data_IF_132207896243
#
_entry.id   IF_132207896243
#
_cell.length_a   1.000
_cell.length_b   1.000
_cell.length_c   1.000
_cell.angle_alpha   90.00
_cell.angle_beta   90.00
_cell.angle_gamma   90.00
#
_symmetry.space_group_name_H-M   'P 1'
#
loop_
_entity.id
_entity.type
_entity.pdbx_description
1 polymer ?
#
# COMPACT_ATOMS: atom_id res chain seq x y z
N UNK A 1 -69.07 52.42 -13.88
CA UNK A 1 -69.48 51.18 -14.20
C UNK A 1 -68.83 49.76 -14.32
N UNK A 2 -69.51 48.99 -14.55
CA UNK A 2 -68.34 47.33 -14.54
C UNK A 2 -67.20 47.26 -14.00
N UNK A 3 -67.70 46.03 -13.33
CA UNK A 3 -66.37 45.16 -12.49
C UNK A 3 -65.96 43.99 -13.25
N UNK A 4 -64.68 43.29 -13.14
CA UNK A 4 -64.53 42.38 -13.08
C UNK A 4 -62.83 42.31 -12.86
N UNK A 5 -62.06 41.84 -11.54
CA UNK A 5 -62.08 40.68 -10.56
C UNK A 5 -61.56 39.82 -11.36
N UNK A 6 -60.70 39.19 -10.77
CA UNK A 6 -59.83 37.94 -10.74
C UNK A 6 -58.87 38.18 -9.58
N UNK A 7 -58.49 37.67 -8.31
CA UNK A 7 -57.64 37.41 -7.46
C UNK A 7 -56.26 37.06 -7.80
N UNK A 8 -54.96 37.02 -7.19
CA UNK A 8 -54.58 36.39 -5.85
C UNK A 8 -53.87 37.22 -5.16
N UNK A 9 -53.55 37.85 -4.23
CA UNK A 9 -52.58 38.42 -3.11
C UNK A 9 -51.60 37.16 -2.40
N UNK A 10 -50.32 37.10 -2.21
CA UNK A 10 -49.36 36.53 -1.48
C UNK A 10 -48.22 37.37 -0.63
N UNK A 11 -48.47 37.84 0.83
CA UNK A 11 -48.01 38.74 1.39
C UNK A 11 -46.37 38.58 1.23
N UNK A 12 -45.58 39.81 1.20
CA UNK A 12 -44.11 40.18 1.60
C UNK A 12 -44.46 39.75 3.40
N UNK A 13 -43.28 39.05 3.84
CA UNK A 13 -43.01 39.20 4.86
C UNK A 13 -41.43 38.90 4.98
N UNK A 14 -40.68 39.76 5.37
CA UNK A 14 -39.38 39.80 5.61
C UNK A 14 -38.69 38.94 6.63
N UNK A 15 -37.77 37.90 6.06
CA UNK A 15 -37.07 37.22 6.87
C UNK A 15 -35.65 37.50 7.12
N UNK A 16 -35.04 38.56 7.81
CA UNK A 16 -33.18 38.28 8.13
C UNK A 16 -32.81 36.88 7.86
N UNK A 17 -32.01 37.26 7.28
CA UNK A 17 -31.04 35.97 6.58
C UNK A 17 -30.00 36.05 8.13
N UNK A 18 -29.75 35.57 8.62
CA UNK A 18 -29.15 34.42 9.88
C UNK A 18 -28.01 33.40 8.96
N UNK A 19 -26.81 34.58 8.44
CA UNK A 19 -25.84 33.01 7.88
C UNK A 19 -25.36 32.11 9.27
N UNK A 20 -26.31 31.16 9.53
CA UNK A 20 -25.50 30.46 9.56
C UNK A 20 -24.60 29.26 9.24
N UNK A 21 -23.47 30.35 8.75
CA UNK A 21 -22.55 28.69 8.29
C UNK A 21 -22.76 27.80 8.64
N UNK A 22 -23.37 26.92 8.01
CA UNK A 22 -23.41 25.42 7.55
C UNK A 22 -21.76 24.81 7.49
N UNK A 23 -21.35 24.35 8.74
CA UNK A 23 -20.43 23.04 8.72
C UNK A 23 -20.67 22.23 7.80
N UNK A 24 -20.54 22.25 6.09
CA UNK A 24 -20.43 20.94 5.81
C UNK A 24 -19.81 20.12 6.52
N UNK A 25 -20.27 18.94 7.53
CA UNK A 25 -19.29 17.92 7.98
C UNK A 25 -19.11 17.58 7.14
N UNK A 26 -17.66 17.25 6.28
CA UNK A 26 -17.15 16.61 5.40
C UNK A 26 -17.05 15.40 5.41
N UNK A 27 -17.94 14.13 6.00
CA UNK A 27 -18.46 13.18 5.58
C UNK A 27 -16.66 12.41 4.82
N UNK A 28 -16.28 12.00 5.56
CA UNK A 28 -14.75 11.18 4.94
C UNK A 28 -14.85 10.24 4.56
N UNK A 29 -14.37 9.83 3.42
CA UNK A 29 -14.78 9.28 2.10
C UNK A 29 -14.90 8.18 2.78
N UNK A 30 -15.73 7.12 2.60
CA UNK A 30 -15.88 5.75 3.01
C UNK A 30 -14.58 4.98 2.54
N UNK A 31 -14.21 4.15 3.30
CA UNK A 31 -12.75 3.55 2.63
C UNK A 31 -13.48 2.17 1.64
N UNK A 32 -12.75 2.61 0.33
CA UNK A 32 -13.40 1.30 -0.62
C UNK A 32 -12.61 -0.01 -0.24
N UNK A 33 -12.63 -0.37 0.73
CA UNK A 33 -11.89 -2.01 0.67
C UNK A 33 -12.74 -2.49 1.72
N UNK A 34 -12.67 -3.65 2.02
CA UNK A 34 -12.97 -5.14 3.11
C UNK A 34 -13.30 -4.02 4.71
N UNK A 35 -13.93 -3.76 5.63
CA UNK A 35 -13.53 -3.55 6.68
C UNK A 35 -12.65 -4.03 7.07
N UNK A 36 -11.74 -3.44 7.11
CA UNK A 36 -10.41 -4.05 7.99
C UNK A 36 -10.48 -3.87 9.08
N UNK A 37 -9.79 -4.17 9.62
CA UNK A 37 -10.02 -4.37 11.30
C UNK A 37 -8.92 -2.76 11.56
N UNK A 38 -9.00 -2.24 12.61
CA UNK A 38 -8.22 -1.44 12.58
C UNK A 38 -6.19 -1.17 13.09
N UNK A 39 -6.54 -2.60 13.32
CA UNK A 39 -4.73 -3.42 13.81
C UNK A 39 -4.59 -4.65 12.39
N UNK A 40 -5.55 -4.88 11.83
CA UNK A 40 -5.10 -5.72 10.59
C UNK A 40 -3.96 -4.86 9.28
N UNK A 41 -3.14 -5.74 8.66
CA UNK A 41 -2.60 -5.09 7.23
C UNK A 41 -2.57 -6.05 6.39
N UNK A 42 -3.76 -6.16 5.80
CA UNK A 42 -4.05 -7.45 4.68
C UNK A 42 -3.54 -7.06 3.43
N UNK A 43 -2.37 -5.95 2.97
CA UNK A 43 -2.01 -5.74 2.02
C UNK A 43 -0.66 -4.96 1.96
N UNK A 44 0.02 -5.24 0.83
CA UNK A 44 0.94 -3.82 0.87
C UNK A 44 0.89 -2.50 0.95
N UNK A 45 1.16 -1.82 2.32
CA UNK A 45 1.00 -0.53 2.64
C UNK A 45 0.11 -0.58 3.53
N UNK A 46 -0.66 -1.86 3.84
CA UNK A 46 -2.11 -1.76 4.29
C UNK A 46 -3.59 -1.87 3.58
N UNK A 47 -3.30 -0.84 2.66
CA UNK A 47 -4.53 -0.05 2.37
C UNK A 47 -4.69 -0.32 0.65
N UNK A 48 -5.69 -0.18 0.31
CA UNK A 48 -5.66 -0.37 -1.64
C UNK A 48 -4.72 1.15 -1.93
N UNK A 49 -4.28 2.27 -1.19
CA UNK A 49 -4.27 3.60 -1.46
C UNK A 49 -2.83 3.60 -1.26
N UNK A 50 -2.06 2.49 -0.79
CA UNK A 50 -0.62 2.24 -0.21
C UNK A 50 -0.19 3.28 0.67
N UNK A 51 -1.27 3.75 1.69
CA UNK A 51 -0.57 5.06 3.15
C UNK A 51 0.83 3.96 3.76
N UNK A 52 0.62 3.17 4.36
CA UNK A 52 1.96 2.46 4.84
C UNK A 52 2.00 2.95 6.36
N UNK A 53 0.71 3.22 6.20
CA UNK A 53 0.01 3.89 7.76
C UNK A 53 -0.96 3.12 8.91
N UNK A 54 -0.61 2.70 9.83
CA UNK A 54 -1.53 2.41 10.95
C UNK A 54 -1.62 3.03 12.14
N UNK A 55 -2.86 2.61 12.94
CA UNK A 55 -3.77 3.39 13.97
C UNK A 55 -3.30 2.73 15.12
N UNK A 56 -2.49 1.36 14.60
CA UNK A 56 -2.01 0.41 15.77
C UNK A 56 -0.99 0.21 16.04
N UNK A 57 -1.12 0.35 17.75
CA UNK A 57 0.73 0.59 18.61
C UNK A 57 1.37 -0.18 17.82
N UNK A 58 3.14 0.02 17.71
CA UNK A 58 3.69 -1.42 17.63
C UNK A 58 4.62 -0.98 19.10
N UNK A 59 5.90 -1.71 19.07
CA UNK A 59 6.80 -2.16 20.05
C UNK A 59 7.17 -0.57 20.50
N UNK A 60 6.63 -0.05 21.54
CA UNK A 60 7.50 1.03 22.01
C UNK A 60 9.14 1.35 22.43
N UNK A 61 9.16 0.32 23.38
CA UNK A 61 10.55 0.11 23.71
C UNK A 61 11.41 0.17 22.76
N UNK A 62 12.70 -0.82 23.10
CA UNK A 62 13.25 -1.64 22.04
C UNK A 62 13.11 -2.87 22.08
N UNK A 63 12.61 -3.84 20.92
CA UNK A 63 11.52 -4.84 21.14
C UNK A 63 11.69 -6.31 21.70
N UNK A 64 11.52 -6.92 22.04
CA UNK A 64 11.73 -8.12 22.31
C UNK A 64 11.08 -9.10 21.12
N UNK A 65 12.15 -10.35 21.15
CA UNK A 65 11.48 -11.35 19.91
C UNK A 65 10.26 -12.16 20.74
N UNK A 66 9.18 -12.00 20.17
CA UNK A 66 7.93 -12.87 20.68
C UNK A 66 8.18 -14.30 20.19
N UNK A 67 8.56 -14.57 18.52
CA UNK A 67 9.05 -15.42 18.22
C UNK A 67 9.52 -15.84 16.94
N UNK A 68 10.40 -16.43 16.30
CA UNK A 68 10.85 -16.87 15.28
C UNK A 68 10.96 -17.65 14.43
N UNK A 69 10.37 -18.08 12.59
CA UNK A 69 9.92 -19.16 12.33
C UNK A 69 11.54 -19.42 11.20
N UNK A 70 12.07 -20.37 10.94
CA UNK A 70 12.46 -20.32 9.74
C UNK A 70 11.63 -20.59 8.30
N UNK A 71 11.70 -20.24 7.60
CA UNK A 71 10.71 -20.08 6.50
C UNK A 71 11.88 -21.25 5.54
N UNK A 72 11.45 -22.28 4.61
CA UNK A 72 12.56 -22.64 3.23
C UNK A 72 12.61 -21.10 1.92
N UNK A 73 13.52 -20.66 2.57
CA UNK A 73 13.95 -19.63 1.13
C UNK A 73 13.31 -18.47 1.67
N UNK A 74 13.86 -17.28 1.05
CA UNK A 74 13.71 -15.86 1.58
C UNK A 74 12.42 -15.21 1.91
N UNK A 75 12.13 -14.57 2.64
CA UNK A 75 10.87 -13.77 3.02
C UNK A 75 10.71 -12.99 1.88
N UNK A 76 9.83 -12.77 0.78
CA UNK A 76 9.36 -11.96 0.12
C UNK A 76 9.25 -10.23 0.63
N UNK A 77 8.92 -9.62 -0.57
CA UNK A 77 8.87 -7.71 0.06
C UNK A 77 7.93 -7.76 1.17
N UNK A 78 6.78 -8.03 1.62
CA UNK A 78 5.91 -8.07 2.15
C UNK A 78 4.76 -9.42 3.33
N UNK A 79 4.82 -8.92 4.48
CA UNK A 79 3.35 -10.18 4.83
C UNK A 79 2.13 -9.54 5.01
N UNK A 80 1.13 -10.48 5.16
CA UNK A 80 -0.08 -9.74 4.97
C UNK A 80 -0.69 -10.45 6.83
N UNK A 81 -1.18 -9.77 7.29
CA UNK A 81 -1.69 -10.09 8.94
C UNK A 81 -3.09 -9.75 9.10
N UNK A 82 -3.58 -10.68 9.46
CA UNK A 82 -5.47 -10.60 9.39
C UNK A 82 -5.97 -11.46 10.70
N UNK A 83 -6.93 -10.74 11.14
CA UNK A 83 -7.39 -11.92 12.40
C UNK A 83 -6.56 -12.52 13.33
N UNK A 84 -5.01 -11.81 13.41
CA UNK A 84 -4.40 -12.70 14.54
C UNK A 84 -3.68 -13.49 13.47
N UNK A 85 -3.43 -13.72 12.21
CA UNK A 85 -2.64 -14.75 11.18
C UNK A 85 -2.33 -13.98 10.40
N UNK A 86 -1.04 -14.47 10.16
CA UNK A 86 0.56 -13.77 8.91
C UNK A 86 0.42 -14.86 8.06
N UNK A 87 -0.36 -13.97 6.79
CA UNK A 87 0.53 -14.93 5.57
C UNK A 87 1.61 -14.73 5.09
N UNK A 88 2.14 -15.21 4.94
CA UNK A 88 3.60 -15.10 4.19
C UNK A 88 4.16 -16.30 2.99
N UNK A 89 4.57 -15.03 1.83
CA UNK A 89 5.32 -16.19 0.67
C UNK A 89 6.73 -15.88 0.59
N UNK A 90 7.52 -16.87 -0.10
CA UNK A 90 8.55 -17.00 -0.38
C UNK A 90 8.99 -16.95 -1.34
N UNK A 91 10.69 -16.20 -1.54
CA UNK A 91 11.07 -16.80 -2.66
C UNK A 91 11.64 -17.88 -4.06
N UNK A 92 11.04 -19.11 -2.55
CA UNK A 92 11.43 -20.69 -3.08
C UNK A 92 10.17 -21.13 -3.63
N UNK A 93 8.86 -20.64 -3.12
CA UNK A 93 7.34 -20.85 -3.79
C UNK A 93 6.76 -21.15 -2.82
N UNK A 94 7.25 -21.28 -1.38
CA UNK A 94 6.39 -21.75 -0.41
C UNK A 94 5.25 -20.76 0.22
N UNK A 95 4.62 -21.15 0.58
CA UNK A 95 3.24 -20.06 1.11
C UNK A 95 2.66 -20.53 2.43
N UNK A 96 2.62 -19.98 3.53
CA UNK A 96 2.41 -20.72 4.43
C UNK A 96 1.33 -19.21 5.58
N UNK A 97 0.93 -20.10 6.75
CA UNK A 97 -0.18 -19.06 7.45
C UNK A 97 0.20 -19.57 8.63
N UNK A 98 0.86 -18.56 9.91
CA UNK A 98 1.07 -18.93 11.05
C UNK A 98 -0.02 -17.71 12.20
N UNK A 99 -0.01 -18.57 13.42
CA UNK A 99 -0.84 -17.69 14.39
C UNK A 99 0.12 -16.30 14.78
N UNK A 100 -0.13 -15.28 14.88
CA UNK A 100 0.62 -14.10 14.89
C UNK A 100 1.01 -13.95 16.43
N UNK A 101 0.51 -14.45 17.42
CA UNK A 101 0.84 -15.19 18.71
C UNK A 101 2.62 -15.66 18.73
N UNK A 102 1.95 -17.25 18.39
CA UNK A 102 2.49 -18.07 18.86
C UNK A 102 3.79 -18.43 17.45
N UNK A 103 3.41 -18.09 16.06
CA UNK A 103 3.96 -18.95 14.77
C UNK A 103 3.81 -19.89 14.66
N UNK A 104 2.52 -20.42 15.54
CA UNK A 104 2.27 -22.29 14.70
C UNK A 104 1.51 -21.94 13.56
N UNK A 105 2.16 -22.62 12.54
CA UNK A 105 1.23 -23.18 11.01
C UNK A 105 -0.36 -23.38 11.63
N UNK A 106 -0.94 -22.72 10.96
CA UNK A 106 -2.19 -22.54 10.93
C UNK A 106 -2.99 -23.73 9.70
N UNK A 107 -2.36 -24.05 9.05
CA UNK A 107 -2.80 -24.86 7.49
C UNK A 107 -1.38 -25.13 7.33
N UNK A 108 -1.42 -26.45 6.59
CA UNK A 108 -0.13 -26.93 5.63
C UNK A 108 0.40 -26.14 4.74
N UNK A 109 1.73 -25.87 5.09
CA UNK A 109 2.68 -25.68 3.93
C UNK A 109 2.31 -25.98 2.10
N UNK A 110 2.12 -25.25 1.47
CA UNK A 110 2.08 -24.74 0.06
C UNK A 110 3.22 -24.27 -1.01
N UNK A 111 3.84 -25.67 -1.75
CA UNK A 111 4.86 -25.28 -2.43
C UNK A 111 4.57 -25.24 -3.75
N UNK A 112 4.23 -24.19 -4.81
CA UNK A 112 4.14 -23.86 -5.97
C UNK A 112 5.39 -23.93 -7.08
N UNK A 113 6.29 -24.33 -6.47
CA UNK A 113 7.82 -24.44 -7.51
C UNK A 113 8.55 -23.38 -7.82
N UNK A 114 7.89 -22.09 -7.64
CA UNK A 114 8.11 -21.05 -7.91
C UNK A 114 7.98 -20.01 -7.17
N UNK A 115 8.63 -18.97 -7.46
CA UNK A 115 8.21 -17.93 -6.48
C UNK A 115 7.08 -17.44 -6.09
N UNK A 116 6.21 -17.21 -4.96
CA UNK A 116 5.22 -16.83 -4.74
C UNK A 116 5.91 -15.66 -4.04
N UNK A 117 4.73 -14.70 -4.25
CA UNK A 117 4.91 -13.52 -3.62
C UNK A 117 3.40 -12.19 -3.52
N UNK A 118 3.81 -11.81 -2.69
CA UNK A 118 2.79 -9.87 -2.64
C UNK A 118 1.52 -10.44 -2.37
N UNK A 119 1.33 -11.46 -0.80
CA UNK A 119 0.31 -11.95 -0.19
C UNK A 119 -0.41 -10.80 -0.28
N UNK A 120 -2.35 -11.18 -0.25
CA UNK A 120 -2.63 -10.25 0.25
C UNK A 120 -4.30 -10.81 1.06
N UNK A 121 -5.10 -10.68 1.66
CA UNK A 121 -6.27 -10.88 1.75
C UNK A 121 -7.41 -10.38 1.46
N UNK A 122 -8.46 -10.87 0.82
CA UNK A 122 -9.45 -10.39 0.46
C UNK A 122 -10.71 -11.47 0.09
N UNK A 123 -12.39 -11.21 0.94
CA UNK A 123 -13.21 -11.67 0.51
C UNK A 123 -12.76 -13.42 1.04
N UNK A 124 -12.34 -13.74 2.60
CA UNK A 124 -12.31 -14.77 2.87
C UNK A 124 -10.81 -15.55 1.92
N UNK A 125 -10.46 -15.08 1.17
CA UNK A 125 -9.22 -15.56 0.47
C UNK A 125 -7.63 -15.13 1.26
N UNK A 126 -6.75 -15.73 0.63
CA UNK A 126 -6.01 -15.20 0.74
C UNK A 126 -5.00 -15.13 -0.85
N UNK A 127 -4.56 -14.49 -1.17
CA UNK A 127 -4.10 -13.98 -2.93
C UNK A 127 -2.85 -14.05 -3.10
N UNK A 128 -2.10 -14.25 -3.77
CA UNK A 128 -0.79 -13.99 -4.13
C UNK A 128 -0.50 -14.23 -5.79
N UNK A 129 0.46 -13.42 -5.93
CA UNK A 129 1.14 -13.57 -7.41
C UNK A 129 2.58 -15.06 -7.50
N UNK A 130 2.33 -15.82 -8.65
CA UNK A 130 3.51 -16.38 -8.96
C UNK A 130 4.58 -15.53 -9.79
N UNK A 131 5.84 -16.00 -9.91
CA UNK A 131 6.59 -15.39 -11.38
C UNK A 131 6.50 -16.20 -12.74
N UNK A 132 5.29 -16.87 -12.68
CA UNK A 132 5.04 -18.03 -13.83
C UNK A 132 3.92 -17.41 -14.32
N UNK A 133 3.39 -16.02 -13.53
CA UNK A 133 2.27 -15.38 -14.33
C UNK A 133 0.53 -15.69 -13.62
N UNK A 134 0.46 -16.15 -12.57
CA UNK A 134 -0.61 -17.19 -11.81
C UNK A 134 -0.96 -16.15 -10.65
N UNK A 135 -2.73 -16.09 -10.50
CA UNK A 135 -2.49 -15.32 -9.06
C UNK A 135 -3.58 -16.07 -9.02
N UNK A 136 -3.40 -16.75 -7.29
CA UNK A 136 -3.82 -18.11 -7.03
C UNK A 136 -4.45 -17.61 -5.72
N UNK A 137 -5.03 -17.96 -5.20
CA UNK A 137 -6.65 -17.80 -4.41
C UNK A 137 -6.78 -19.12 -3.70
N UNK A 138 -6.00 -19.13 -2.30
CA UNK A 138 -6.52 -20.07 -1.36
C UNK A 138 -7.44 -19.93 0.16
N UNK A 139 -8.28 -20.31 0.57
CA UNK A 139 -9.27 -20.27 1.26
C UNK A 139 -8.72 -20.01 2.89
N UNK A 140 -8.78 -19.07 3.40
CA UNK A 140 -7.86 -18.29 4.66
C UNK A 140 -8.09 -19.90 5.73
N UNK A 141 -9.12 -20.35 5.87
CA UNK A 141 -9.67 -21.36 7.16
C UNK A 141 -8.66 -22.81 7.06
N UNK A 142 -8.37 -23.59 5.73
CA UNK A 142 -7.99 -24.39 5.86
C UNK A 142 -6.89 -24.54 4.79
N UNK A 143 -6.51 -23.61 3.73
CA UNK A 143 -5.28 -23.30 2.49
C UNK A 143 -5.61 -24.05 1.30
N UNK A 144 -6.72 -24.51 1.40
CA UNK A 144 -7.30 -25.05 0.01
C UNK A 144 -7.70 -24.22 -0.97
N UNK A 145 -6.84 -24.61 -2.38
CA UNK A 145 -7.35 -23.73 -3.33
C UNK A 145 -8.59 -23.45 -3.88
N UNK A 146 -9.15 -22.17 -3.81
CA UNK A 146 -10.39 -21.04 -3.96
C UNK A 146 -10.28 -21.07 -6.04
N UNK A 147 -9.43 -20.42 -6.10
CA UNK A 147 -9.26 -20.44 -7.71
C UNK A 147 -7.71 -20.29 -7.95
N UNK A 148 -7.36 -20.30 -9.31
CA UNK A 148 -6.22 -19.59 -9.82
C UNK A 148 -6.55 -18.96 -11.23
N UNK A 149 -6.07 -18.05 -11.72
CA UNK A 149 -6.31 -17.51 -13.26
C UNK A 149 -4.91 -17.03 -13.61
N UNK A 150 -4.39 -18.03 -14.51
CA UNK A 150 -3.30 -17.22 -15.21
C UNK A 150 -3.28 -15.64 -16.11
N UNK A 151 -2.38 -15.10 -15.76
CA UNK A 151 -2.20 -13.43 -16.68
C UNK A 151 -1.18 -14.15 -17.52
N UNK A 152 -0.72 -12.51 -18.67
CA UNK A 152 0.24 -12.59 -19.56
C UNK A 152 1.53 -12.77 -19.29
N UNK A 153 1.82 -12.82 -18.06
CA UNK A 153 3.30 -12.73 -17.53
C UNK A 153 3.44 -12.64 -16.19
N UNK A 154 5.21 -12.42 -15.76
CA UNK A 154 4.89 -12.36 -13.95
C UNK A 154 4.19 -11.61 -13.41
N UNK A 155 3.60 -11.79 -12.79
CA UNK A 155 3.02 -11.06 -11.63
C UNK A 155 3.41 -10.00 -10.81
N UNK A 156 3.13 -8.48 -10.87
CA UNK A 156 3.13 -7.53 -9.89
C UNK A 156 2.87 -7.79 -8.65
N UNK A 157 2.26 -6.65 -7.83
CA UNK A 157 1.58 -6.99 -7.03
C UNK A 157 0.32 -6.87 -6.40
N UNK A 158 -0.84 -7.07 -6.56
CA UNK A 158 -2.39 -7.81 -6.17
C UNK A 158 -2.47 -6.41 -5.38
N UNK A 159 -3.37 -5.83 -5.27
CA UNK A 159 -4.28 -5.06 -4.80
C UNK A 159 -5.91 -5.09 -4.75
N UNK A 160 -6.20 -5.49 -3.45
CA UNK A 160 -7.48 -5.91 -2.99
C UNK A 160 -8.50 -4.13 -3.22
N UNK A 161 -9.41 -4.08 -3.78
CA UNK A 161 -10.37 -3.00 -3.33
C UNK A 161 -11.97 -3.48 -3.93
N UNK A 162 -12.31 -3.52 -2.68
CA UNK A 162 -14.17 -3.43 -2.92
C UNK A 162 -14.99 -4.48 -3.51
N UNK A 163 -13.90 -5.86 -3.34
CA UNK A 163 -14.36 -6.72 -4.01
C UNK A 163 -13.40 -7.30 -5.10
N UNK A 164 -12.95 -6.43 -5.55
CA UNK A 164 -11.86 -6.43 -7.05
C UNK A 164 -10.43 -7.05 -6.57
N UNK A 165 -9.22 -7.19 -7.09
CA UNK A 165 -8.58 -7.31 -7.37
C UNK A 165 -7.66 -6.62 -8.70
N UNK A 166 -6.83 -5.63 -8.50
CA UNK A 166 -6.02 -4.96 -9.45
C UNK A 166 -4.49 -5.80 -9.79
N UNK A 167 -4.22 -5.72 -11.15
CA UNK A 167 -2.78 -6.31 -10.45
C UNK A 167 -2.02 -5.81 -12.30
N UNK A 168 -1.06 -5.64 -11.87
CA UNK A 168 -0.29 -5.24 -13.21
C UNK A 168 0.70 -6.39 -13.65
N UNK A 169 1.16 -7.00 -14.87
CA UNK A 169 2.17 -7.44 -15.33
C UNK A 169 3.85 -6.98 -15.82
N UNK A 170 4.47 -7.73 -15.52
CA UNK A 170 6.12 -6.96 -16.42
C UNK A 170 6.14 -7.54 -17.16
N UNK A 171 5.97 -8.96 -17.73
CA UNK A 171 5.86 -8.75 -19.36
C UNK A 171 4.75 -8.82 -20.01
N UNK A 172 4.56 -8.64 -21.21
CA UNK A 172 3.31 -8.26 -22.22
C UNK A 172 2.57 -7.46 -21.34
N UNK A 173 3.29 -6.60 -20.91
CA UNK A 173 2.47 -5.59 -20.40
C UNK A 173 1.07 -4.99 -20.26
N UNK A 174 0.34 -5.32 -18.94
CA UNK A 174 -1.19 -5.46 -18.93
C UNK A 174 -1.60 -4.99 -17.68
N UNK A 175 -2.50 -4.29 -17.40
CA UNK A 175 -3.43 -3.86 -16.05
C UNK A 175 -4.52 -4.74 -16.19
N UNK A 176 -4.78 -5.44 -15.16
CA UNK A 176 -6.26 -6.05 -14.71
C UNK A 176 -6.73 -5.56 -13.78
N UNK A 177 -8.22 -6.28 -13.65
CA UNK A 177 -8.67 -6.22 -12.91
C UNK A 177 -9.80 -7.85 -13.02
N UNK A 178 -9.75 -8.18 -11.71
CA UNK A 178 -10.15 -9.76 -11.25
C UNK A 178 -11.45 -9.89 -10.44
N UNK A 179 -12.57 -10.11 -10.15
CA UNK A 179 -13.20 -10.49 -9.46
C UNK A 179 -12.63 -11.25 -7.91
N UNK A 180 -12.72 -10.98 -6.76
CA UNK A 180 -11.91 -11.86 -6.07
C UNK A 180 -12.52 -12.74 -5.75
N UNK A 181 -13.84 -13.13 -5.48
CA UNK A 181 -14.23 -14.37 -5.14
C UNK A 181 -14.04 -15.45 -6.50
N UNK A 182 -14.24 -15.48 -7.51
CA UNK A 182 -13.75 -16.46 -8.06
C UNK A 182 -12.55 -16.12 -9.38
N UNK A 183 -12.02 -14.98 -9.45
CA UNK A 183 -10.43 -14.68 -10.40
C UNK A 183 -11.33 -14.37 -11.73
N UNK A 184 -12.61 -14.31 -11.92
CA UNK A 184 -12.90 -13.83 -13.19
C UNK A 184 -12.09 -12.22 -13.47
N UNK A 185 -11.53 -12.32 -14.67
CA UNK A 185 -11.21 -11.09 -15.55
C UNK A 185 -12.23 -10.20 -15.40
N UNK A 186 -12.67 -9.48 -15.32
CA UNK A 186 -13.40 -8.05 -15.68
C UNK A 186 -13.11 -7.20 -16.36
N UNK A 187 -11.71 -6.65 -16.89
CA UNK A 187 -11.26 -6.40 -17.79
C UNK A 187 -9.68 -6.32 -17.76
N UNK A 188 -9.08 -6.31 -18.96
CA UNK A 188 -7.25 -5.73 -18.95
C UNK A 188 -7.05 -5.12 -19.87
N UNK A 189 -6.00 -4.29 -19.98
CA UNK A 189 -5.59 -3.07 -21.14
C UNK A 189 -3.82 -3.66 -20.64
N UNK A 190 -3.84 -2.83 -22.01
CA UNK A 190 -2.34 -3.15 -23.17
C UNK A 190 -1.84 -2.09 -22.40
N UNK A 191 -0.68 -1.66 -21.30
CA UNK A 191 -0.03 -0.64 -21.41
C UNK A 191 1.61 -0.69 -21.72
N UNK A 192 2.50 0.92 -21.84
CA UNK A 192 3.79 1.08 -22.89
C UNK A 192 4.49 0.36 -22.01
N UNK A 193 4.57 -0.15 -21.08
CA UNK A 193 6.13 -0.77 -20.08
C UNK A 193 5.12 -1.06 -19.08
N UNK A 194 6.26 -2.04 -18.93
CA UNK A 194 6.14 -3.20 -17.40
C UNK A 194 5.64 -2.15 -16.23
N UNK A 195 4.83 -2.67 -15.40
CA UNK A 195 3.82 -2.22 -14.01
C UNK A 195 4.97 -2.49 -13.32
N UNK A 196 5.13 -1.61 -12.48
CA UNK A 196 6.03 -1.50 -11.43
C UNK A 196 5.48 -1.69 -9.98
N UNK A 197 5.56 -2.73 -9.17
CA UNK A 197 4.88 -3.18 -7.83
C UNK A 197 3.65 -3.28 -7.89
N UNK A 198 2.83 -2.27 -7.15
CA UNK A 198 1.43 -2.26 -6.64
C UNK A 198 0.93 -1.25 -7.56
N UNK A 199 -0.06 -1.20 -7.66
CA UNK A 199 -1.52 -0.46 -7.91
C UNK A 199 -1.82 0.25 -6.78
N UNK A 200 -2.48 1.56 -7.14
CA UNK A 200 -3.07 2.39 -6.13
C UNK A 200 -4.52 2.65 -6.88
N UNK A 201 -5.20 1.91 -5.68
CA UNK A 201 -6.81 1.94 -5.77
C UNK A 201 -7.78 3.20 -4.97
N UNK A 202 -8.48 3.54 -5.91
CA UNK A 202 -9.36 4.15 -4.79
C UNK A 202 -10.61 3.98 -5.74
N UNK A 203 -12.07 4.26 -5.07
CA UNK A 203 -13.40 4.92 -5.68
C UNK A 203 -13.54 4.65 -7.17
N UNK A 204 -12.92 5.74 -8.15
CA UNK A 204 -13.23 5.57 -9.41
C UNK A 204 -11.64 5.25 -10.12
N UNK A 205 -10.78 4.93 -9.29
CA UNK A 205 -9.40 4.64 -10.00
C UNK A 205 -8.33 3.96 -9.95
N UNK A 206 -7.75 3.35 -10.65
CA UNK A 206 -6.52 2.97 -10.65
C UNK A 206 -5.45 3.54 -11.30
N UNK A 207 -4.50 3.72 -10.12
CA UNK A 207 -2.83 4.61 -10.22
C UNK A 207 -1.74 3.24 -10.47
N UNK A 208 -1.20 3.10 -11.80
CA UNK A 208 -0.31 2.62 -12.06
C UNK A 208 1.26 3.38 -12.13
N UNK A 209 2.25 3.34 -11.79
CA UNK A 209 3.47 3.40 -12.10
C UNK A 209 3.80 2.26 -12.89
N UNK A 210 4.85 2.54 -14.27
CA UNK A 210 5.35 1.95 -15.28
C UNK A 210 7.07 2.39 -15.55
N UNK A 211 7.49 1.43 -15.60
CA UNK A 211 9.20 1.58 -15.93
C UNK A 211 9.86 0.90 -17.18
N UNK A 212 10.30 1.66 -18.46
CA UNK A 212 11.24 0.76 -18.76
C UNK A 212 12.34 1.03 -18.36
N UNK A 213 13.15 -0.26 -17.47
CA UNK A 213 14.71 0.20 -17.11
C UNK A 213 15.29 0.18 -18.10
N UNK A 214 15.80 -0.35 -19.02
CA UNK A 214 16.62 -0.12 -20.05
C UNK A 214 16.59 1.03 -20.62
N UNK A 215 15.41 2.11 -20.74
CA UNK A 215 15.73 3.22 -21.37
C UNK A 215 15.78 4.29 -19.93
N UNK A 216 15.67 4.19 -19.04
CA UNK A 216 15.36 5.00 -18.18
C UNK A 216 14.28 5.73 -18.22
N UNK A 217 12.66 5.38 -18.38
CA UNK A 217 11.73 6.20 -18.88
C UNK A 217 10.71 5.12 -17.92
N UNK A 218 9.81 6.50 -17.57
CA UNK A 218 8.82 6.22 -16.50
C UNK A 218 7.41 6.44 -16.83
N UNK A 219 6.61 6.10 -16.37
CA UNK A 219 5.53 6.88 -16.61
C UNK A 219 4.35 6.53 -15.25
N UNK A 220 3.37 7.69 -15.25
CA UNK A 220 2.18 7.22 -13.82
C UNK A 220 0.98 7.34 -14.83
N UNK A 221 -0.15 6.16 -14.53
CA UNK A 221 -1.16 6.35 -15.47
C UNK A 221 -2.32 6.35 -14.37
N UNK A 222 -3.09 6.80 -14.34
CA UNK A 222 -4.51 6.60 -13.96
C UNK A 222 -5.51 6.54 -14.98
N UNK A 223 -5.90 5.39 -14.61
CA UNK A 223 -7.18 4.15 -15.41
C UNK A 223 -8.17 4.57 -14.35
N UNK A 224 -9.87 4.63 -15.43
CA UNK A 224 -10.38 4.57 -15.01
C UNK A 224 -10.95 2.96 -13.93
N UNK A 225 -11.50 3.06 -13.23
CA UNK A 225 -11.76 1.65 -12.38
C UNK A 225 -12.44 0.54 -13.01
N UNK A 226 -13.55 1.24 -13.83
CA UNK A 226 -14.67 0.40 -14.22
C UNK A 226 -14.56 -0.11 -15.78
N UNK A 227 -13.75 0.41 -16.18
CA UNK A 227 -13.07 -0.07 -18.12
C UNK A 227 -11.74 -0.38 -18.01
N UNK A 228 -11.21 0.33 -17.02
CA UNK A 228 -9.58 0.35 -17.88
C UNK A 228 -8.89 1.40 -18.43
N UNK A 229 -10.05 2.05 -19.16
CA UNK A 229 -9.20 2.82 -19.87
C UNK A 229 -8.29 3.90 -19.14
N UNK A 230 -7.39 4.42 -20.03
CA UNK A 230 -6.47 5.52 -19.53
C UNK A 230 -7.26 7.21 -19.50
N UNK A 231 -7.42 7.48 -18.38
CA UNK A 231 -8.09 8.84 -18.03
C UNK A 231 -6.84 10.04 -18.70
N UNK A 232 -5.74 9.70 -17.53
CA UNK A 232 -4.29 10.54 -18.38
C UNK A 232 -3.10 9.72 -17.47
N UNK A 233 -2.24 10.22 -18.55
CA UNK A 233 -0.88 9.35 -18.09
C UNK A 233 0.29 11.02 -18.08
N UNK A 234 1.42 10.46 -17.11
CA UNK A 234 2.47 11.56 -17.03
C UNK A 234 3.64 11.19 -16.67
N UNK A 235 5.06 11.47 -17.67
CA UNK A 235 6.51 11.13 -17.88
C UNK A 235 6.62 11.23 -16.08
N UNK A 236 7.73 10.44 -15.67
CA UNK A 236 8.86 9.95 -14.63
C UNK A 236 10.16 9.74 -14.89
N UNK A 237 10.54 8.98 -14.17
CA UNK A 237 11.98 8.38 -14.20
C UNK A 237 11.64 7.23 -13.08
N UNK A 238 12.49 6.39 -13.12
CA UNK A 238 12.30 5.05 -12.13
C UNK A 238 10.98 5.12 -11.03
N UNK A 239 10.08 4.95 -11.51
CA UNK A 239 8.65 4.91 -11.27
C UNK A 239 8.58 3.70 -9.91
N UNK A 240 7.99 4.16 -9.09
CA UNK A 240 7.84 2.92 -8.02
C UNK A 240 5.87 2.87 -7.20
N UNK A 241 5.42 2.43 -6.65
CA UNK A 241 4.11 2.67 -6.15
C UNK A 241 3.56 3.52 -6.23
N UNK A 242 2.44 4.21 -6.74
CA UNK A 242 2.07 5.33 -6.26
C UNK A 242 1.05 5.14 -4.43
N UNK A 243 0.78 6.25 -4.16
CA UNK A 243 0.16 6.34 -3.38
C UNK A 243 -1.44 7.50 -3.20
N UNK A 244 -2.29 7.35 -2.74
CA UNK A 244 -3.13 8.18 -3.11
C UNK A 244 -3.78 8.73 -1.80
N UNK A 245 -3.81 9.73 -0.90
CA UNK A 245 -3.98 10.72 -0.04
C UNK A 245 -4.40 11.49 0.03
N UNK A 246 -5.66 12.45 0.43
CA UNK A 246 -6.46 13.50 0.52
C UNK A 246 -6.52 13.71 -1.24
N UNK A 247 -6.72 13.00 -2.28
CA UNK A 247 -6.91 13.43 -3.45
C UNK A 247 -5.37 13.91 -4.33
N UNK A 248 -4.59 13.90 -3.66
CA UNK A 248 -3.41 13.86 -4.11
C UNK A 248 -2.67 12.46 -4.45
N UNK A 249 -2.12 12.60 -5.45
CA UNK A 249 -1.61 10.77 -6.10
C UNK A 249 -0.51 11.65 -6.29
N UNK A 250 0.48 10.73 -5.28
CA UNK A 250 2.24 10.67 -4.81
C UNK A 250 2.67 9.79 -5.94
N UNK A 251 3.68 10.10 -6.81
CA UNK A 251 4.21 9.57 -8.22
C UNK A 251 5.78 9.32 -7.26
N UNK A 252 5.96 8.12 -6.46
CA UNK A 252 7.46 8.22 -6.25
C UNK A 252 8.18 7.96 -7.24
N UNK A 253 9.57 8.67 -7.38
CA UNK A 253 10.28 8.69 -8.49
C UNK A 253 11.93 9.04 -8.27
N UNK A 254 12.58 9.11 -9.12
CA UNK A 254 13.95 9.83 -8.15
C UNK A 254 13.95 10.94 -7.71
N UNK A 255 12.48 11.76 -7.88
CA UNK A 255 12.01 12.97 -6.71
C UNK A 255 10.46 12.50 -6.77
N UNK A 256 9.61 12.83 -6.05
CA UNK A 256 8.11 12.61 -6.06
C UNK A 256 7.16 13.53 -6.31
N UNK A 257 6.52 13.60 -7.63
CA UNK A 257 5.65 14.17 -7.82
C UNK A 257 4.45 14.05 -7.58
N UNK A 258 3.82 14.94 -7.08
CA UNK A 258 2.28 15.35 -7.28
C UNK A 258 1.52 15.42 -8.00
N UNK A 259 0.38 15.05 -8.29
CA UNK A 259 -0.76 15.51 -8.82
C UNK A 259 -2.08 15.39 -8.35
N UNK A 260 -3.10 15.90 -8.85
CA UNK A 260 -4.56 16.01 -8.46
C UNK A 260 -5.19 15.06 -9.28
N UNK A 261 -5.94 14.79 -8.66
CA UNK A 261 -6.76 13.78 -9.86
C UNK A 261 -7.55 13.92 -11.26
N UNK A 262 -7.28 15.07 -11.54
CA UNK A 262 -7.34 15.89 -12.56
C UNK A 262 -6.00 15.31 -13.41
N UNK A 263 -4.63 15.44 -13.12
CA UNK A 263 -3.36 14.93 -13.56
C UNK A 263 -3.16 16.05 -14.03
N UNK A 264 -3.80 17.00 -13.13
CA UNK A 264 -2.61 18.42 -12.99
C UNK A 264 -2.07 18.61 -11.98
N UNK A 265 -0.22 18.60 -12.32
CA UNK A 265 0.74 18.91 -11.58
C UNK A 265 0.24 19.17 -10.63
N UNK A 266 0.49 19.11 -8.84
CA UNK A 266 0.81 20.17 -7.92
C UNK A 266 1.50 20.08 -7.00
N UNK A 267 2.76 19.34 -7.45
CA UNK A 267 3.97 19.83 -6.90
C UNK A 267 4.88 18.81 -7.00
N UNK A 268 6.18 19.03 -6.17
CA UNK A 268 7.54 18.17 -6.49
C UNK A 268 7.95 18.14 -5.12
N UNK A 269 7.93 17.11 -4.45
CA UNK A 269 9.40 16.56 -3.24
C UNK A 269 10.50 16.29 -3.62
N UNK A 270 11.20 16.54 -2.96
CA UNK A 270 12.87 16.22 -3.67
C UNK A 270 13.09 15.91 -2.47
N UNK A 271 14.16 15.06 -1.62
CA UNK A 271 15.22 15.08 -0.46
C UNK A 271 15.95 14.87 -1.13
N UNK A 272 17.84 15.08 -0.59
CA UNK A 272 19.27 14.72 -0.65
C UNK A 272 19.43 12.88 -1.06
N UNK A 273 19.27 12.40 -2.75
CA UNK A 273 19.16 11.50 -2.96
C UNK A 273 18.29 11.11 -3.70
N UNK A 274 18.02 9.74 -3.85
CA UNK A 274 16.64 9.29 -4.68
C UNK A 274 15.52 8.66 -4.13
N UNK A 275 14.36 8.70 -4.34
CA UNK A 275 13.40 8.11 -3.67
C UNK A 275 13.58 6.64 -4.62
N UNK A 276 13.81 5.52 -3.82
CA UNK A 276 14.18 4.17 -4.24
C UNK A 276 13.21 3.66 -3.88
N UNK A 277 11.96 3.47 -2.93
CA UNK A 277 11.07 2.69 -2.18
C UNK A 277 9.84 3.85 -2.21
N UNK A 278 8.69 2.99 -2.55
CA UNK A 278 7.46 4.10 -2.18
C UNK A 278 6.96 4.16 -0.38
N UNK A 279 6.52 5.66 -0.93
CA UNK A 279 6.95 6.08 1.22
C UNK A 279 5.54 5.65 1.86
N UNK A 280 5.74 6.34 2.89
CA UNK A 280 4.39 5.91 3.70
C UNK A 280 3.95 7.52 3.71
N UNK A 281 2.58 7.57 3.97
CA UNK A 281 1.40 9.00 3.84
C UNK A 281 0.31 8.77 4.72
N UNK A 282 0.31 9.76 5.71
CA UNK A 282 -0.71 9.72 6.25
C UNK A 282 -1.90 11.13 6.17
N UNK A 283 -2.68 10.83 6.59
CA UNK A 283 -4.01 11.61 6.46
C UNK A 283 -3.65 12.93 7.20
N UNK A 284 -2.88 13.51 6.64
CA UNK A 284 -2.79 14.56 6.87
C UNK A 284 -1.51 15.48 6.25
N UNK A 285 -1.27 15.21 5.20
CA UNK A 285 0.04 15.38 4.20
C UNK A 285 1.74 15.09 4.58
N UNK A 286 1.66 14.52 5.57
CA UNK A 286 3.29 14.05 5.70
C UNK A 286 3.74 12.96 5.12
N UNK A 287 4.76 13.12 4.56
CA UNK A 287 5.28 11.90 3.42
C UNK A 287 6.61 11.52 4.36
N UNK A 288 6.78 10.08 4.56
CA UNK A 288 8.02 9.55 5.17
C UNK A 288 8.95 8.72 4.20
N UNK A 289 9.83 9.97 3.71
CA UNK A 289 10.70 9.39 2.32
C UNK A 289 11.93 9.04 2.77
N UNK A 290 12.41 7.76 2.74
CA UNK A 290 13.52 7.27 2.72
C UNK A 290 14.47 7.18 1.19
N UNK A 291 15.41 7.76 0.92
CA UNK A 291 16.83 7.96 0.13
C UNK A 291 17.96 7.85 0.55
N UNK A 292 18.57 7.09 0.03
CA UNK A 292 19.98 6.72 -0.13
C UNK A 292 20.54 7.24 1.37
N UNK A 293 20.30 6.57 2.37
CA UNK A 293 20.82 6.50 3.70
C UNK A 293 20.00 7.59 4.21
N UNK A 294 18.89 8.78 3.78
CA UNK A 294 18.01 9.80 4.56
C UNK A 294 16.68 8.98 4.69
N UNK A 295 16.40 9.66 6.03
CA UNK A 295 14.44 9.77 5.85
C UNK A 295 14.25 10.91 6.66
N UNK A 296 13.21 11.45 5.88
CA UNK A 296 12.67 12.76 6.44
C UNK A 296 10.86 12.81 6.07
N UNK A 297 10.54 13.38 7.12
CA UNK A 297 9.05 13.86 7.11
C UNK A 297 8.82 15.17 5.96
N UNK A 298 7.61 15.16 5.38
CA UNK A 298 7.81 16.73 4.90
C UNK A 298 6.01 16.58 4.33
N UNK A 299 5.24 17.89 4.66
CA UNK A 299 4.08 18.42 5.02
C UNK A 299 4.35 18.77 3.57
N UNK A 300 3.19 19.23 2.94
CA UNK A 300 2.94 19.23 1.57
C UNK A 300 3.53 20.56 1.19
N UNK A 301 3.41 21.93 2.19
CA UNK A 301 3.67 23.32 1.73
C UNK A 301 4.74 23.22 2.17
N UNK A 302 5.47 23.49 3.04
CA UNK A 302 6.74 23.44 4.05
C UNK A 302 8.00 22.48 3.48
N UNK A 303 8.94 23.09 3.90
CA UNK A 303 10.18 22.33 4.18
C UNK A 303 10.29 20.94 4.77
N UNK A 304 10.92 19.70 5.26
CA UNK A 304 10.69 19.18 5.91
C UNK A 304 10.93 18.91 7.53
N UNK A 305 9.65 18.37 8.11
CA UNK A 305 9.86 18.83 9.48
C UNK A 305 11.02 18.39 9.93
N UNK A 306 11.91 17.49 9.77
CA UNK A 306 12.49 16.79 9.94
C UNK A 306 13.28 16.30 9.36
N UNK A 307 14.77 15.88 8.84
CA UNK A 307 15.73 15.16 8.39
C UNK A 307 16.44 13.99 9.62
N UNK A 308 16.15 12.90 9.23
CA UNK A 308 17.22 11.94 9.67
C UNK A 308 18.63 11.32 8.90
N UNK A 309 19.29 11.61 8.93
CA UNK A 309 20.95 11.05 8.30
C UNK A 309 21.09 9.13 8.86
N UNK A 310 20.75 8.45 8.28
CA UNK A 310 20.54 6.40 8.88
C UNK A 310 22.20 6.56 8.69
N UNK A 311 22.51 5.70 9.45
CA UNK A 311 23.64 4.72 9.37
C UNK A 311 23.69 3.29 8.17
N UNK A 312 23.27 3.91 7.66
CA UNK A 312 22.96 2.84 6.42
C UNK A 312 21.77 3.51 5.20
N UNK A 313 21.52 2.58 4.18
CA UNK A 313 20.42 2.44 3.89
C UNK A 313 19.72 2.10 4.03
N UNK A 314 18.21 2.34 3.74
CA UNK A 314 17.17 1.57 3.86
C UNK A 314 17.01 0.68 2.87
N UNK A 315 16.33 -0.79 3.65
CA UNK A 315 16.26 -1.77 2.02
C UNK A 315 14.95 -1.58 1.65
N UNK A 316 13.96 -1.40 2.94
CA UNK A 316 12.63 -1.05 1.97
C UNK A 316 11.81 0.37 2.50
N UNK A 317 10.78 0.52 2.37
CA UNK A 317 10.21 1.75 2.54
C UNK A 317 9.58 2.00 3.99
N UNK A 318 9.60 2.82 4.63
CA UNK A 318 9.34 2.96 5.44
C UNK A 318 7.29 2.20 6.30
N UNK A 319 7.32 1.92 7.33
CA UNK A 319 5.79 2.72 7.61
C UNK A 319 5.50 2.97 8.94
N UNK A 320 4.43 3.81 8.96
CA UNK A 320 4.18 4.64 10.40
C UNK A 320 2.99 4.06 10.87
N UNK A 321 3.23 3.97 12.62
CA UNK A 321 2.16 2.66 13.32
C UNK A 321 2.26 4.00 14.46
N UNK A 322 0.87 4.71 14.58
CA UNK A 322 0.62 5.87 15.43
C UNK A 322 2.09 6.99 15.36
N UNK A 323 2.65 7.30 16.98
CA UNK A 323 3.78 8.26 17.04
C UNK A 323 4.88 7.75 16.41
N UNK A 324 5.54 6.52 15.65
CA UNK A 324 6.53 6.00 14.74
C UNK A 324 6.36 5.95 13.83
N UNK A 325 7.95 5.85 13.73
CA UNK A 325 7.91 4.95 12.16
C UNK A 325 9.33 3.86 12.29
N UNK A 326 9.16 2.78 11.42
CA UNK A 326 9.55 1.68 11.56
C UNK A 326 10.27 1.83 9.81
N UNK A 327 11.76 1.08 10.39
CA UNK A 327 12.38 0.99 9.03
C UNK A 327 12.88 -0.37 9.07
N UNK A 328 13.21 -0.90 8.03
CA UNK A 328 14.03 -1.96 8.28
C UNK A 328 15.74 -1.44 6.89
N UNK A 329 16.95 -1.52 7.51
CA UNK A 329 17.79 -1.11 6.39
C UNK A 329 18.58 -2.00 6.34
N UNK A 330 20.27 -1.65 5.69
CA UNK A 330 21.27 -3.01 5.19
C UNK A 330 21.59 -2.82 6.08
N UNK A 331 22.58 -4.04 6.31
CA UNK A 331 22.82 -4.20 7.86
C UNK A 331 22.07 -5.24 8.83
N UNK A 332 21.12 -5.20 8.47
CA UNK A 332 20.05 -5.96 9.04
C UNK A 332 19.18 -5.19 10.11
N UNK A 333 19.32 -4.11 10.47
CA UNK A 333 19.01 -2.91 11.53
C UNK A 333 17.42 -2.90 11.60
N UNK A 334 16.76 -2.95 12.05
CA UNK A 334 15.75 -2.82 12.81
C UNK A 334 15.63 -1.70 13.27
N UNK A 335 14.86 -0.41 12.71
CA UNK A 335 14.64 0.82 13.43
C UNK A 335 13.65 1.51 13.47
N UNK A 336 13.00 2.31 14.91
CA UNK A 336 11.57 2.83 15.57
C UNK A 336 12.90 4.37 15.50
N UNK A 337 11.97 5.42 15.11
CA UNK A 337 12.24 6.71 15.16
C UNK A 337 10.52 7.15 15.45
N UNK A 338 10.90 8.45 16.29
CA UNK A 338 9.94 9.08 16.75
C UNK A 338 8.95 10.14 15.57
N UNK A 339 7.74 9.74 15.25
CA UNK A 339 7.02 10.36 14.16
C UNK A 339 7.21 11.57 13.88
N UNK A 340 7.00 12.34 15.10
CA UNK A 340 6.99 13.84 15.18
C UNK A 340 8.79 14.48 14.88
N UNK A 341 9.52 14.28 15.95
CA UNK A 341 10.69 14.74 16.13
C UNK A 341 11.67 14.33 15.12
N UNK A 342 11.64 13.16 14.16
CA UNK A 342 13.00 12.11 13.85
C UNK A 342 14.13 11.25 14.77
N UNK A 343 13.82 11.34 15.71
CA UNK A 343 15.22 10.95 16.78
C UNK A 343 14.49 9.54 16.50
N UNK A 344 15.66 8.90 17.05
CA UNK A 344 15.65 7.30 16.95
C UNK A 344 15.48 6.70 18.08
N UNK A 345 14.44 5.89 18.42
CA UNK A 345 13.76 5.77 19.73
C UNK A 345 14.64 4.32 19.75
N UNK A 346 14.77 3.67 18.96
CA UNK A 346 15.41 2.72 19.44
C UNK A 346 16.63 1.82 17.83
N UNK A 347 17.38 0.80 18.31
CA UNK A 347 17.69 0.22 16.92
C UNK A 347 18.01 -1.68 17.40
N UNK A 348 17.66 -1.95 16.88
CA UNK A 348 17.86 -3.96 16.88
C UNK A 348 18.26 -4.13 15.82
N UNK A 349 19.66 -4.71 15.91
CA UNK A 349 20.57 -6.04 14.77
C UNK A 349 19.60 -6.84 14.93
N UNK A 350 19.15 -7.80 13.54
CA UNK A 350 18.99 -8.92 13.43
C UNK A 350 20.13 -9.80 12.85
N UNK A 351 19.89 -11.38 12.53
CA UNK A 351 20.84 -12.17 11.91
C UNK A 351 20.24 -11.96 10.38
N UNK A 352 20.37 -12.24 9.35
CA UNK A 352 20.37 -11.93 7.76
C UNK A 352 19.93 -10.72 7.49
N UNK A 353 19.94 -10.60 5.93
CA UNK A 353 19.49 -9.11 5.63
C UNK A 353 17.82 -9.29 5.35
N UNK A 354 17.24 -8.32 5.03
CA UNK A 354 15.76 -7.68 5.52
C UNK A 354 15.76 -8.19 3.88
N UNK A 355 14.38 -9.33 3.76
CA UNK A 355 13.60 -9.56 2.71
C UNK A 355 12.30 -8.50 2.70
N UNK A 356 11.97 -8.27 4.06
CA UNK A 356 10.16 -7.33 3.98
C UNK A 356 10.30 -6.56 4.51
N UNK A 357 9.18 -5.40 3.80
CA UNK A 357 8.99 -4.02 4.32
C UNK A 357 8.22 -4.87 5.42
N UNK A 358 8.54 -3.61 6.79
CA UNK A 358 8.08 -4.06 7.79
C UNK A 358 6.35 -4.03 8.21
N UNK A 359 5.76 -4.86 8.84
CA UNK A 359 4.35 -5.16 8.97
C UNK A 359 4.00 -4.97 10.63
N UNK A 360 2.99 -3.96 11.04
CA UNK A 360 2.49 -3.82 12.16
C UNK A 360 1.24 -3.85 11.93
N UNK A 361 0.55 -4.82 13.10
CA UNK A 361 -0.47 -5.55 12.96
C UNK A 361 -0.42 -5.79 14.66
N UNK A 362 -2.03 -5.60 15.67
CA UNK A 362 -2.17 -6.49 16.91
C UNK A 362 -0.84 -6.30 17.74
N UNK A 363 -0.09 -4.69 18.01
CA UNK A 363 0.62 -4.79 18.49
C UNK A 363 1.75 -4.80 18.82
N UNK A 364 1.85 -5.66 17.30
CA UNK A 364 3.38 -6.08 16.90
C UNK A 364 3.57 -5.91 15.72
N UNK A 365 5.03 -6.59 15.93
CA UNK A 365 6.42 -5.47 14.32
C UNK A 365 6.43 -7.18 13.77
N UNK A 366 6.03 -7.25 12.35
CA UNK A 366 6.64 -8.69 11.73
C UNK A 366 7.61 -7.93 10.69
N UNK A 367 8.52 -9.28 11.06
CA UNK A 367 9.46 -8.61 9.56
C UNK A 367 10.31 -10.00 9.47
N UNK A 368 10.54 -10.27 7.85
CA UNK A 368 11.57 -10.92 7.45
C UNK A 368 12.32 -10.93 6.52
N UNK A 369 13.23 -12.02 6.55
CA UNK A 369 15.07 -11.52 6.34
C UNK A 369 15.02 -12.85 4.88
N UNK A 370 15.74 -12.10 4.37
CA UNK A 370 16.56 -13.44 2.69
C UNK A 370 17.12 -13.92 2.41
N UNK A 371 17.38 -14.91 4.11
CA UNK A 371 17.69 -16.29 4.52
C UNK A 371 16.58 -16.92 4.89
N UNK A 372 14.89 -16.19 4.86
CA UNK A 372 14.06 -17.08 5.30
C UNK A 372 13.27 -16.88 6.60
N UNK A 373 14.14 -16.38 7.52
CA UNK A 373 13.70 -16.08 9.07
C UNK A 373 11.96 -15.02 9.18
N UNK A 374 11.27 -15.30 9.57
CA UNK A 374 10.47 -14.64 9.85
C UNK A 374 10.28 -14.18 11.23
N UNK A 375 10.08 -13.01 12.02
CA UNK A 375 9.93 -12.04 13.32
C UNK A 375 8.98 -11.44 13.51
N UNK A 376 8.44 -12.04 14.58
CA UNK A 376 7.43 -11.39 15.45
C UNK A 376 8.25 -10.32 16.83
N UNK A 377 7.93 -9.29 16.92
CA UNK A 377 8.29 -8.52 17.59
C UNK A 377 7.10 -7.68 18.56
N UNK A 378 7.41 -8.00 19.72
CA UNK A 378 6.56 -6.90 20.72
C UNK A 378 7.75 -6.05 21.72
#
# INVERSE_FOLDING_TARGET
MNVSRREVSALLAGSTLVSTAGCVDFLAAEETGPAIGPTDWPSFQRTARNHGYTEAGGPSDEPTERWRVDLPGGVGEQVAVVDGTVYVCTESGSVHALDAKSGDEEWAEHDYGARAHCPCVVDGNLVFGTETGDIVALDRTDGSEAWTTELSGPVAGPTPAGGELYVGTTESPRVYALEATDGEIEWDVPVDAPVVDYPAVTDDAVHVGLENTAMLQGWIHRLDRESGDTVWRRDGTRMQSPVVADQTIYAPSLTMSMYRPSGVYAGEMSVSGHILWTPAVTDGTSVVIGTGGILATKSHDDGPDWILELEGRPHSGPVVADDRVYLAGDEAVLVSIDYQQGEVLWRRPLDGEFGTRPAVADDALFVGTSDGALYAFE
#
